data_IF_755809611311
#
_entry.id   IF_755809611311
#
_cell.length_a   1.000
_cell.length_b   1.000
_cell.length_c   1.000
_cell.angle_alpha   90.00
_cell.angle_beta   90.00
_cell.angle_gamma   90.00
#
_symmetry.space_group_name_H-M   'P 1'
#
loop_
_entity.id
_entity.type
_entity.pdbx_description
1 polymer ?
#
# COMPACT_ATOMS: atom_id res chain seq x y z
N UNK A 1 5.50 -12.50 18.91
CA UNK A 1 5.54 -13.44 17.90
C UNK A 1 5.08 -12.81 16.70
N UNK A 2 5.30 -11.53 16.83
CA UNK A 2 4.57 -10.75 15.34
C UNK A 2 5.32 -12.03 14.36
N UNK A 3 6.80 -11.61 14.02
CA UNK A 3 7.40 -12.40 12.82
C UNK A 3 6.94 -13.59 12.67
N UNK A 4 6.98 -14.71 13.78
CA UNK A 4 6.23 -15.79 13.45
C UNK A 4 4.77 -15.93 12.52
N UNK A 5 3.89 -15.05 13.00
CA UNK A 5 2.00 -14.78 12.53
C UNK A 5 2.49 -14.28 10.83
N UNK A 6 3.55 -13.13 11.06
CA UNK A 6 4.04 -12.80 9.02
C UNK A 6 3.95 -13.44 8.17
N UNK A 7 4.90 -14.50 8.84
CA UNK A 7 5.82 -15.59 8.12
C UNK A 7 4.56 -16.99 7.68
N UNK A 8 3.65 -17.36 8.46
CA UNK A 8 2.61 -18.05 8.64
C UNK A 8 1.57 -17.14 7.62
N UNK A 9 1.13 -16.27 7.65
CA UNK A 9 0.58 -15.02 6.70
C UNK A 9 0.98 -15.06 5.48
N UNK A 10 2.43 -14.81 5.23
CA UNK A 10 2.91 -14.96 3.94
C UNK A 10 2.59 -16.36 3.05
N UNK A 11 2.82 -17.70 4.52
CA UNK A 11 2.25 -18.64 3.39
C UNK A 11 1.11 -19.06 2.88
N UNK A 12 -0.04 -18.65 4.34
CA UNK A 12 -1.04 -18.68 3.12
C UNK A 12 -1.61 -17.48 1.88
N UNK A 13 -0.87 -16.74 2.00
CA UNK A 13 -0.96 -15.60 0.66
C UNK A 13 -0.21 -16.81 -0.68
N UNK A 14 0.84 -17.24 -0.29
CA UNK A 14 1.25 -17.51 -1.53
C UNK A 14 0.63 -18.88 -2.14
N UNK A 15 -0.40 -19.39 -1.02
CA UNK A 15 -1.07 -20.31 -1.77
C UNK A 15 -2.18 -20.39 -2.14
N UNK A 16 -2.75 -19.11 -2.21
CA UNK A 16 -3.56 -18.58 -2.75
C UNK A 16 -4.20 -18.63 -3.81
N UNK A 17 -5.32 -19.25 -4.17
CA UNK A 17 -6.22 -19.68 -5.38
C UNK A 17 -7.47 -18.78 -5.51
N UNK A 18 -7.84 -18.03 -4.77
CA UNK A 18 -9.47 -17.24 -4.79
C UNK A 18 -9.79 -16.69 -5.82
N UNK A 19 -8.76 -16.12 -6.27
CA UNK A 19 -9.01 -15.03 -7.93
C UNK A 19 -8.57 -16.28 -9.02
N UNK A 20 -9.36 -17.07 -9.91
CA UNK A 20 -8.71 -17.84 -10.87
C UNK A 20 -7.97 -17.63 -11.96
N UNK A 21 -8.57 -16.22 -12.23
CA UNK A 21 -7.22 -15.30 -13.09
C UNK A 21 -6.18 -14.79 -12.90
N UNK A 22 -5.88 -14.50 -11.75
CA UNK A 22 -4.63 -13.93 -11.12
C UNK A 22 -4.02 -15.02 -10.69
N UNK A 23 -4.57 -15.63 -10.26
CA UNK A 23 -3.86 -17.13 -9.83
C UNK A 23 -2.96 -17.60 -11.10
N UNK A 24 -3.64 -17.90 -12.07
CA UNK A 24 -3.29 -18.53 -13.53
C UNK A 24 -1.98 -17.47 -14.33
N UNK A 25 -2.00 -16.11 -13.72
CA UNK A 25 -1.68 -15.41 -14.98
C UNK A 25 -0.40 -15.05 -13.69
N UNK A 26 -0.34 -14.61 -12.67
CA UNK A 26 0.55 -14.07 -11.66
C UNK A 26 2.07 -15.38 -12.11
N UNK A 27 2.83 -14.18 -11.84
CA UNK A 27 4.73 -15.05 -11.55
C UNK A 27 4.96 -15.33 -10.17
N UNK A 28 4.53 -14.05 -9.59
CA UNK A 28 4.80 -14.19 -8.19
C UNK A 28 3.66 -13.81 -6.98
N UNK A 29 2.95 -14.10 -5.86
CA UNK A 29 1.88 -13.36 -5.07
C UNK A 29 2.73 -12.40 -4.49
N UNK A 30 3.38 -11.00 -4.34
CA UNK A 30 3.81 -9.92 -3.54
C UNK A 30 3.04 -9.53 -2.05
N UNK A 31 3.56 -10.76 -1.08
CA UNK A 31 3.41 -10.56 -0.29
C UNK A 31 3.05 -9.03 0.75
N UNK A 32 3.95 -8.15 0.76
CA UNK A 32 4.31 -7.17 1.01
C UNK A 32 6.00 -7.22 1.83
N UNK A 33 6.21 -5.93 2.57
CA UNK A 33 7.53 -5.85 3.15
C UNK A 33 7.08 -5.52 4.35
N UNK A 34 7.55 -5.82 5.58
CA UNK A 34 7.80 -5.45 7.30
C UNK A 34 9.03 -5.34 7.58
N UNK A 35 9.13 -3.94 8.11
CA UNK A 35 10.54 -3.74 9.10
C UNK A 35 10.68 -4.38 10.47
N UNK A 36 11.58 -4.88 10.87
CA UNK A 36 11.36 -5.70 12.23
C UNK A 36 9.97 -5.28 13.22
N UNK A 37 10.35 -5.48 14.39
CA UNK A 37 8.90 -5.10 15.20
C UNK A 37 8.99 -3.74 16.00
N UNK A 38 7.82 -2.72 15.14
CA UNK A 38 7.48 -1.38 15.27
C UNK A 38 7.52 -0.77 14.52
N UNK A 39 7.34 -1.35 13.19
CA UNK A 39 6.84 -0.36 12.00
C UNK A 39 5.65 0.71 12.55
N UNK A 40 5.70 1.84 12.81
CA UNK A 40 4.72 2.96 13.24
C UNK A 40 3.78 3.27 11.80
N UNK A 41 4.09 3.02 10.45
CA UNK A 41 4.15 3.07 9.23
C UNK A 41 3.60 2.69 8.65
N UNK A 42 2.55 1.95 7.87
CA UNK A 42 1.72 1.28 6.64
C UNK A 42 1.65 2.10 5.63
N UNK A 43 2.55 1.68 4.47
CA UNK A 43 1.48 2.23 2.65
C UNK A 43 1.05 0.95 2.26
N UNK A 44 0.03 1.27 2.12
CA UNK A 44 -0.87 0.19 1.28
C UNK A 44 -1.38 1.09 -0.20
N UNK A 45 -0.60 0.81 -1.19
CA UNK A 45 -1.02 0.34 -2.77
C UNK A 45 -2.36 -0.49 -3.04
N UNK A 46 -2.14 -0.07 -4.52
CA UNK A 46 -3.73 -0.68 -5.28
C UNK A 46 -3.34 -2.57 -5.58
N UNK A 47 -2.46 -2.74 -6.20
CA UNK A 47 -1.84 -4.28 -6.93
C UNK A 47 -0.67 -3.97 -7.34
N UNK A 48 0.15 -5.07 -7.11
CA UNK A 48 1.54 -5.14 -7.89
C UNK A 48 1.74 -4.90 -9.44
N UNK A 49 2.67 -4.33 -10.36
CA UNK A 49 3.10 -4.01 -11.20
C UNK A 49 3.51 -5.36 -12.16
N UNK A 50 4.05 -4.80 -13.17
CA UNK A 50 4.69 -6.21 -13.58
C UNK A 50 6.32 -6.64 -13.02
N UNK A 51 7.04 -5.46 -12.75
CA UNK A 51 8.43 -5.55 -11.72
C UNK A 51 7.76 -6.22 -10.32
N UNK A 52 7.06 -6.02 -9.54
CA UNK A 52 6.71 -6.80 -8.41
C UNK A 52 6.44 -8.11 -8.86
N UNK A 53 5.81 -8.48 -10.02
CA UNK A 53 5.37 -9.70 -9.80
C UNK A 53 6.47 -10.85 -10.28
N UNK A 54 7.38 -9.99 -10.96
CA UNK A 54 8.61 -11.13 -11.64
C UNK A 54 9.80 -11.05 -10.25
N UNK A 55 9.49 -10.01 -9.66
CA UNK A 55 10.32 -9.70 -8.22
C UNK A 55 9.91 -10.87 -7.19
N UNK A 56 8.61 -10.34 -6.61
CA UNK A 56 7.99 -11.13 -5.65
C UNK A 56 8.19 -9.65 -4.29
N UNK A 57 8.55 -8.49 -4.90
CA UNK A 57 8.68 -7.20 -3.78
C UNK A 57 7.51 -6.07 -3.63
N UNK A 58 7.30 -5.47 -3.56
CA UNK A 58 5.95 -4.43 -3.47
C UNK A 58 7.26 -3.25 -3.82
N UNK A 59 6.50 -2.32 -4.83
CA UNK A 59 7.09 -1.08 -4.49
C UNK A 59 8.78 -1.21 -5.45
N UNK A 60 8.82 -1.64 -6.51
CA UNK A 60 10.38 -1.86 -6.36
C UNK A 60 10.40 -1.50 -8.46
N UNK A 61 9.18 -0.94 -8.97
CA UNK A 61 8.98 -0.56 -10.11
C UNK A 61 9.46 1.07 -10.08
N UNK A 62 8.82 1.45 -11.31
CA UNK A 62 9.25 3.36 -11.54
C UNK A 62 8.64 3.95 -9.93
N UNK A 63 6.87 3.37 -10.13
CA UNK A 63 6.57 3.88 -8.55
C UNK A 63 7.49 4.14 -7.76
N UNK A 64 7.48 2.73 -7.12
CA UNK A 64 8.45 2.81 -6.17
C UNK A 64 9.75 3.21 -5.83
N UNK A 65 10.60 3.70 -6.96
CA UNK A 65 11.19 4.52 -7.07
C UNK A 65 10.87 6.06 -6.38
N UNK A 66 10.17 6.45 -7.02
CA UNK A 66 9.80 7.64 -6.88
C UNK A 66 8.63 7.89 -5.47
N UNK A 67 8.58 6.89 -4.96
CA UNK A 67 7.90 6.76 -3.36
C UNK A 67 8.78 6.85 -2.59
N UNK A 68 10.45 5.76 -3.05
CA UNK A 68 11.31 6.06 -2.25
C UNK A 68 12.25 7.08 -1.89
N UNK A 69 12.27 7.96 -3.24
CA UNK A 69 12.90 9.52 -2.86
C UNK A 69 11.82 10.00 -1.95
N UNK A 70 10.78 10.43 -2.37
CA UNK A 70 9.75 11.26 -1.35
C UNK A 70 9.80 11.06 -0.11
N UNK A 71 9.59 9.51 0.36
CA UNK A 71 9.95 8.87 1.38
C UNK A 71 11.21 9.84 2.04
N UNK A 72 12.07 9.28 1.58
CA UNK A 72 13.32 9.77 2.18
C UNK A 72 13.56 11.70 2.74
N UNK A 73 12.89 12.28 1.43
CA UNK A 73 12.84 13.47 1.46
C UNK A 73 12.07 13.67 2.69
N UNK A 74 10.63 13.12 3.64
CA UNK A 74 10.47 13.49 4.23
C UNK A 74 10.76 12.93 5.86
N UNK A 75 12.06 11.93 5.76
CA UNK A 75 12.50 11.46 6.91
C UNK A 75 12.20 9.75 7.19
N UNK A 76 11.24 9.65 6.39
CA UNK A 76 10.74 7.83 6.44
C UNK A 76 11.09 7.17 5.20
N UNK A 77 12.71 6.88 5.41
CA UNK A 77 13.52 5.69 5.15
C UNK A 77 12.39 4.00 4.63
N UNK A 78 12.58 3.71 3.56
CA UNK A 78 11.79 2.81 3.20
C UNK A 78 12.20 1.51 4.26
N UNK A 79 13.16 1.58 4.96
CA UNK A 79 13.73 0.44 6.07
C UNK A 79 13.03 0.51 7.23
N UNK A 80 12.44 1.27 7.23
CA UNK A 80 11.43 2.03 8.53
C UNK A 80 9.88 1.74 8.20
N UNK A 81 9.37 1.67 7.24
CA UNK A 81 7.61 1.68 6.80
C UNK A 81 7.76 0.44 6.57
N UNK A 82 6.31 -0.40 6.66
CA UNK A 82 5.84 -1.31 6.10
C UNK A 82 4.66 -1.11 4.59
N UNK A 83 4.93 -1.85 3.87
CA UNK A 83 4.11 -1.63 2.84
C UNK A 83 3.46 -3.34 2.15
N UNK A 84 2.32 -2.89 1.98
CA UNK A 84 1.67 -3.70 1.61
C UNK A 84 0.74 -3.28 0.22
N UNK A 85 -0.49 -4.33 -0.35
CA UNK A 85 -1.02 -3.38 -1.50
C UNK A 85 -2.34 -4.04 -1.15
N UNK A 86 -3.68 -3.64 -1.73
CA UNK A 86 -4.86 -4.21 -1.79
C UNK A 86 -5.16 -5.50 -2.13
N UNK A 87 -4.42 -5.93 -3.36
CA UNK A 87 -4.25 -7.12 -4.40
C UNK A 87 -2.67 -7.78 -3.77
N UNK A 88 -2.68 -8.64 -3.61
CA UNK A 88 -1.06 -9.73 -3.34
C UNK A 88 -1.03 -10.22 -5.03
N UNK A 89 -1.74 -10.28 -5.79
CA UNK A 89 -1.53 -10.70 -7.25
C UNK A 89 -1.14 -9.62 -8.49
N UNK A 90 -0.97 -9.92 -9.46
CA UNK A 90 -1.11 -8.49 -10.38
C UNK A 90 -2.41 -9.12 -11.38
N UNK A 91 -2.84 -8.37 -11.64
CA UNK A 91 -3.79 -8.29 -12.54
C UNK A 91 -3.49 -7.98 -13.69
N UNK A 92 -4.08 -9.11 -14.71
CA UNK A 92 -3.51 -9.03 -16.20
C UNK A 92 -3.23 -7.32 -16.78
N UNK A 93 -2.70 -7.65 -17.82
CA UNK A 93 -2.78 -5.76 -18.14
C UNK A 93 -2.01 -4.73 -17.12
N UNK A 94 -2.00 -5.39 -16.31
CA UNK A 94 -1.91 -3.99 -15.33
C UNK A 94 -3.52 -3.01 -14.60
N UNK A 95 -4.41 -4.08 -15.33
CA UNK A 95 -6.18 -3.40 -15.03
C UNK A 95 -5.90 -3.27 -13.53
N UNK A 96 -7.13 -2.04 -13.44
CA UNK A 96 -7.71 -1.92 -12.10
C UNK A 96 -8.33 -3.17 -11.32
N UNK A 97 -7.80 -3.46 -9.76
CA UNK A 97 -8.85 -4.30 -9.68
C UNK A 97 -10.26 -4.42 -9.58
N UNK A 98 -11.20 -6.01 -9.68
CA UNK A 98 -12.56 -5.88 -9.81
C UNK A 98 -12.59 -5.62 -8.34
N UNK A 99 -13.92 -5.49 -8.10
CA UNK A 99 -14.68 -5.76 -6.59
C UNK A 99 -14.29 -7.51 -6.12
N UNK A 100 -14.72 -8.26 -6.83
CA UNK A 100 -14.69 -9.57 -5.92
C UNK A 100 -13.04 -9.99 -5.87
N UNK A 101 -11.70 -9.52 -6.68
CA UNK A 101 -10.66 -9.59 -6.45
C UNK A 101 -10.45 -8.99 -5.13
N UNK A 102 -10.83 -7.87 -4.68
CA UNK A 102 -10.74 -7.29 -3.34
C UNK A 102 -11.49 -7.44 -2.59
N UNK A 103 -12.48 -8.16 -2.30
CA UNK A 103 -13.06 -8.96 -1.66
C UNK A 103 -12.45 -9.97 -1.26
N UNK A 104 -12.18 -11.05 -2.14
CA UNK A 104 -11.61 -12.27 -2.14
C UNK A 104 -9.95 -11.89 -1.50
N UNK A 105 -9.23 -10.75 -1.33
CA UNK A 105 -7.90 -10.39 -0.84
C UNK A 105 -8.11 -9.81 0.22
N UNK A 106 -9.09 -9.30 0.76
CA UNK A 106 -9.12 -8.20 1.80
C UNK A 106 -8.87 -9.05 3.21
N UNK A 107 -8.94 -10.30 3.53
CA UNK A 107 -8.40 -10.76 4.68
C UNK A 107 -7.40 -11.22 5.07
N UNK A 108 -6.31 -11.12 3.79
CA UNK A 108 -4.96 -10.57 3.90
C UNK A 108 -4.56 -9.35 4.63
N UNK A 109 -4.94 -8.53 4.01
CA UNK A 109 -4.59 -7.14 4.07
C UNK A 109 -5.00 -6.69 5.56
N UNK A 110 -6.49 -7.06 5.82
CA UNK A 110 -6.89 -7.38 7.20
C UNK A 110 -5.80 -7.47 8.17
N UNK A 111 -5.37 -8.91 7.90
CA UNK A 111 -4.53 -9.32 8.75
C UNK A 111 -2.68 -8.73 9.19
N UNK A 112 -2.52 -8.36 8.04
CA UNK A 112 -1.09 -7.48 7.78
C UNK A 112 -1.63 -6.23 8.66
N UNK A 113 -2.58 -5.87 8.55
CA UNK A 113 -2.74 -4.45 9.41
C UNK A 113 -2.55 -4.81 10.98
N UNK A 114 -3.33 -5.82 11.28
CA UNK A 114 -3.36 -6.64 12.77
C UNK A 114 -1.84 -6.87 13.13
N UNK A 115 -1.04 -7.36 12.20
CA UNK A 115 0.18 -8.04 12.77
C UNK A 115 1.09 -6.98 13.18
N UNK A 116 1.25 -5.72 12.25
CA UNK A 116 1.65 -4.78 11.87
C UNK A 116 1.58 -3.49 13.10
N UNK A 117 0.51 -3.70 13.31
CA UNK A 117 -0.36 -2.58 14.63
C UNK A 117 0.30 -1.46 14.17
N UNK A 118 0.17 -0.71 12.92
CA UNK A 118 0.28 0.85 12.04
C UNK A 118 -0.43 1.93 13.64
N UNK A 119 0.63 2.84 13.35
CA UNK A 119 0.07 4.13 14.53
C UNK A 119 -0.81 4.75 13.06
N UNK A 120 0.16 5.08 12.04
CA UNK A 120 -0.51 5.60 10.51
C UNK A 120 -0.33 4.81 9.26
N UNK A 121 -1.56 4.58 8.73
CA UNK A 121 -1.59 3.90 7.67
C UNK A 121 -2.04 4.69 6.32
N UNK A 122 -1.13 4.80 5.18
CA UNK A 122 -1.04 5.63 4.04
C UNK A 122 -1.64 4.90 2.75
N UNK A 123 -2.77 5.54 2.67
CA UNK A 123 -3.71 4.24 1.68
C UNK A 123 -3.04 5.45 0.22
N UNK A 124 -2.22 4.77 -0.73
CA UNK A 124 -1.67 5.41 -1.90
C UNK A 124 -2.77 5.01 -2.96
N UNK A 125 -3.66 6.05 -3.95
CA UNK A 125 -4.53 6.32 -4.76
C UNK A 125 -5.97 5.52 -4.42
N UNK A 126 -6.52 5.69 -5.18
CA UNK A 126 -8.15 5.46 -5.50
C UNK A 126 -8.57 4.26 -4.89
N UNK A 127 -7.86 3.25 -5.48
CA UNK A 127 -8.39 1.70 -4.78
C UNK A 127 -7.94 1.46 -3.37
N UNK A 128 -6.65 1.98 -2.60
CA UNK A 128 -6.49 1.96 -1.57
C UNK A 128 -7.41 2.72 -0.35
N UNK A 129 -7.25 3.97 -0.94
CA UNK A 129 -9.06 5.15 -0.01
C UNK A 129 -10.14 3.95 -0.28
N UNK A 130 -10.73 3.51 -1.43
CA UNK A 130 -11.85 2.79 -1.41
C UNK A 130 -11.86 1.83 -0.62
N UNK A 131 -10.88 0.84 -0.08
CA UNK A 131 -10.59 0.08 1.26
C UNK A 131 -10.94 0.63 2.19
N UNK A 132 -10.34 1.53 2.28
CA UNK A 132 -10.91 1.98 3.94
C UNK A 132 -12.57 2.97 4.24
N UNK A 133 -12.69 3.69 3.15
CA UNK A 133 -13.42 4.51 2.81
C UNK A 133 -14.73 4.48 2.37
N UNK A 134 -14.62 2.98 1.72
CA UNK A 134 -15.46 2.96 1.19
C UNK A 134 -15.79 3.06 -0.48
N UNK A 135 -16.55 3.16 -1.50
CA UNK A 135 -16.15 2.49 -2.45
C UNK A 135 -16.87 4.36 -3.57
N UNK A 136 -17.20 4.85 -3.00
CA UNK A 136 -17.91 6.85 -2.62
C UNK A 136 -16.15 7.52 -2.69
N UNK A 137 -15.13 6.73 -2.08
CA UNK A 137 -14.25 7.58 -1.84
C UNK A 137 -13.46 8.18 -2.91
N UNK A 138 -13.48 9.49 -2.50
CA UNK A 138 -12.52 10.77 -3.55
C UNK A 138 -10.93 10.59 -2.74
N UNK A 139 -10.13 11.14 -3.50
CA UNK A 139 -8.54 11.35 -3.19
C UNK A 139 -8.49 12.78 -2.95
N UNK A 140 -9.19 13.86 -3.43
CA UNK A 140 -9.31 15.08 -3.57
C UNK A 140 -9.69 15.94 -2.58
N UNK A 141 -11.18 14.93 -2.01
CA UNK A 141 -11.82 15.13 -0.37
C UNK A 141 -11.04 14.65 0.63
N UNK A 142 -10.58 13.57 0.31
CA UNK A 142 -9.91 12.71 1.89
C UNK A 142 -8.10 13.04 1.57
N UNK A 143 -7.53 13.92 1.31
CA UNK A 143 -5.85 13.80 1.27
C UNK A 143 -5.50 15.59 2.18
N UNK A 144 -4.57 15.69 2.80
CA UNK A 144 -4.23 16.49 3.25
C UNK A 144 -4.37 16.58 5.00
N UNK A 145 -5.52 15.43 5.55
CA UNK A 145 -5.78 15.30 6.54
C UNK A 145 -5.71 13.71 7.32
N UNK A 146 -5.37 13.50 8.59
CA UNK A 146 -5.69 12.10 8.84
C UNK A 146 -7.28 11.51 8.77
N UNK A 147 -7.95 10.69 9.18
CA UNK A 147 -8.96 10.27 9.39
C UNK A 147 -9.48 9.04 10.16
N UNK A 148 -9.96 9.05 11.19
CA UNK A 148 -10.09 7.52 11.94
C UNK A 148 -10.59 6.78 11.79
N UNK A 149 -9.97 5.26 10.94
CA UNK A 149 -10.92 4.43 11.02
C UNK A 149 -10.43 3.24 11.48
N UNK A 150 -11.72 3.07 12.23
CA UNK A 150 -11.37 1.79 13.37
C UNK A 150 -10.45 2.08 14.32
N UNK A 151 -10.46 3.28 15.02
CA UNK A 151 -9.37 3.63 16.03
C UNK A 151 -7.88 3.57 15.19
N UNK A 152 -7.75 3.83 14.15
CA UNK A 152 -6.49 3.77 13.55
C UNK A 152 -6.62 5.35 12.67
N UNK A 153 -5.20 6.31 12.31
CA UNK A 153 -5.24 7.25 11.43
C UNK A 153 -4.92 6.99 10.09
N UNK A 154 -5.56 7.16 8.84
CA UNK A 154 -5.44 6.96 7.73
C UNK A 154 -5.41 8.21 7.00
N UNK A 155 -4.39 8.16 6.11
CA UNK A 155 -3.77 9.48 5.26
C UNK A 155 -3.86 8.93 3.86
N UNK A 156 -4.94 9.72 3.15
CA UNK A 156 -5.18 9.43 1.95
C UNK A 156 -4.11 10.63 1.07
N UNK A 157 -3.75 9.58 0.14
CA UNK A 157 -2.74 10.85 -1.03
C UNK A 157 -2.56 10.38 -2.41
N UNK A 158 -2.45 10.34 -3.62
CA UNK A 158 -2.30 9.88 -4.75
C UNK A 158 -1.47 9.12 -4.80
N UNK A 159 -1.81 7.65 -5.72
CA UNK A 159 -0.46 6.80 -6.13
C UNK A 159 0.72 7.36 -6.65
N UNK A 160 1.92 6.88 -6.49
CA UNK A 160 3.01 7.40 -6.96
C UNK A 160 3.03 7.70 -8.74
N UNK A 161 2.13 6.32 -9.07
CA UNK A 161 2.06 6.25 -10.85
C UNK A 161 1.67 7.46 -11.80
N UNK A 162 0.48 8.21 -10.37
CA UNK A 162 -0.15 9.41 -10.89
C UNK A 162 0.79 10.58 -11.33
N UNK A 163 1.57 10.82 -9.82
CA UNK A 163 2.50 11.91 -9.98
C UNK A 163 3.54 11.85 -11.22
N UNK A 164 3.87 10.47 -11.81
CA UNK A 164 4.84 9.96 -12.57
C UNK A 164 3.78 10.63 -13.52
N UNK A 165 2.63 10.11 -14.28
CA UNK A 165 1.97 10.48 -15.60
C UNK A 165 1.99 12.04 -15.38
N UNK A 166 1.98 13.06 -14.56
CA UNK A 166 1.52 14.49 -14.58
C UNK A 166 2.75 15.51 -14.72
N UNK A 167 3.87 14.45 -14.30
CA UNK A 167 5.18 15.00 -14.71
C UNK A 167 6.04 15.62 -12.94
N UNK A 168 6.54 16.07 -12.86
CA UNK A 168 7.65 16.65 -11.54
C UNK A 168 7.03 17.65 -11.36
N UNK A 169 6.70 18.69 -12.35
CA UNK A 169 5.52 19.96 -11.92
C UNK A 169 4.03 19.83 -11.53
N UNK A 170 3.57 18.36 -11.55
CA UNK A 170 2.19 18.11 -11.58
C UNK A 170 1.86 18.47 -9.98
N UNK A 171 0.86 18.36 -9.70
CA UNK A 171 0.31 18.48 -8.48
C UNK A 171 0.06 17.05 -7.65
N UNK A 172 -0.22 16.43 -8.57
CA UNK A 172 0.20 14.51 -7.51
C UNK A 172 1.37 14.81 -6.99
N UNK A 173 2.91 15.17 -7.10
CA UNK A 173 3.91 15.23 -6.62
C UNK A 173 3.90 15.56 -5.93
N UNK A 174 3.69 16.99 -5.65
CA UNK A 174 3.64 17.95 -4.66
C UNK A 174 2.85 17.68 -3.37
N UNK A 175 1.09 17.24 -3.53
CA UNK A 175 0.43 16.73 -2.88
C UNK A 175 0.98 15.17 -2.39
N UNK A 176 1.24 14.60 -3.31
CA UNK A 176 2.02 12.90 -2.80
C UNK A 176 2.86 13.01 -1.56
N UNK A 177 3.98 14.42 -1.64
CA UNK A 177 4.91 14.82 -0.44
C UNK A 177 4.48 15.33 0.18
N UNK A 178 3.71 16.22 0.21
CA UNK A 178 3.48 17.13 1.39
C UNK A 178 2.20 15.63 2.61
N UNK A 179 1.79 14.97 1.87
CA UNK A 179 0.37 13.80 2.56
C UNK A 179 1.84 13.20 3.62
N UNK A 180 2.96 12.76 2.62
CA UNK A 180 3.86 12.03 3.11
C UNK A 180 4.35 12.81 4.34
N UNK A 181 4.95 13.79 4.76
CA UNK A 181 5.54 14.68 5.82
C UNK A 181 4.21 14.66 6.16
N UNK A 182 3.37 14.63 6.20
CA UNK A 182 1.88 14.20 7.55
C UNK A 182 2.31 13.43 8.22
N UNK A 183 2.33 12.14 7.27
CA UNK A 183 2.10 10.78 7.75
C UNK A 183 3.38 10.73 8.67
N UNK A 184 5.06 11.58 8.23
CA UNK A 184 5.89 11.49 9.42
C UNK A 184 5.74 12.16 10.77
N UNK A 185 4.79 13.14 10.63
CA UNK A 185 4.68 14.03 11.73
C UNK A 185 3.52 13.24 12.77
N UNK A 186 2.88 12.24 12.11
CA UNK A 186 1.66 11.05 13.14
C UNK A 186 2.21 10.43 13.66
N UNK A 187 3.11 9.82 12.33
CA UNK A 187 4.23 8.69 13.02
C UNK A 187 5.20 9.17 14.26
N UNK A 188 5.97 9.94 14.58
CA UNK A 188 7.03 10.76 15.41
C UNK A 188 6.17 11.16 16.23
N UNK A 189 4.68 11.30 16.79
CA UNK A 189 4.33 11.63 17.68
C UNK A 189 4.46 10.44 19.08
N UNK A 190 4.29 10.80 20.05
CA UNK A 190 4.21 10.41 21.11
C UNK A 190 3.37 9.39 21.97
#
# INVERSE_FOLDING_TARGET
MPDRDWAELATQMRSCVACAELAATRTNVVVGTRPGAGARVLLVGEAPGATEDQTGLPFVGRAGALLDELLAEVGLPRAVVAVANVLKCRPPGNRAPSKVETANCRPFLTAQIAIVEPRVICALGGTAAQWFFGTGAKIGQLRGRPHDVEGRQVVSTYHPSAAIRFGPAGMPRAALRDDLALVALLAAAP
#
